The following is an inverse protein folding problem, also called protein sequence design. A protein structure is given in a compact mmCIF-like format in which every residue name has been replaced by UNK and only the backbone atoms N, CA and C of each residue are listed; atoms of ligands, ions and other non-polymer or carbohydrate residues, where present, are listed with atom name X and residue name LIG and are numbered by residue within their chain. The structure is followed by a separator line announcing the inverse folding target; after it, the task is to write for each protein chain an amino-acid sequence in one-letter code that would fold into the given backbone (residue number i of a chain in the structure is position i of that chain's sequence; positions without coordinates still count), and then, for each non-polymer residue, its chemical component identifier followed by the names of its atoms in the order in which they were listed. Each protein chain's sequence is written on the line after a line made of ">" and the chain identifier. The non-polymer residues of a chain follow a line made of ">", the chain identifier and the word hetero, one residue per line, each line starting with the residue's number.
data_IF_321595303037
#
_entry.id   IF_321595303037
#
_cell.length_a   1.000
_cell.length_b   1.000
_cell.length_c   1.000
_cell.angle_alpha   90.00
_cell.angle_beta   90.00
_cell.angle_gamma   90.00
#
_symmetry.space_group_name_H-M   'P 1'
#
loop_
_entity.id
_entity.type
_entity.pdbx_description
1 polymer ?
#
# COMPACT_ATOMS: atom_id res chain seq x y z
N UNK A 1 3.80 35.37 -56.04
CA UNK A 1 2.53 34.03 -54.91
C UNK A 1 2.28 34.78 -53.52
N UNK A 2 0.95 35.47 -53.84
CA UNK A 2 0.10 36.35 -52.57
C UNK A 2 0.20 35.98 -51.46
N UNK A 3 1.05 37.10 -50.58
CA UNK A 3 1.48 37.01 -49.23
C UNK A 3 -0.13 36.32 -48.43
N UNK A 4 -1.29 37.15 -48.83
CA UNK A 4 -2.58 36.61 -48.15
C UNK A 4 -2.75 34.98 -47.89
N UNK A 5 -2.02 34.73 -49.27
CA UNK A 5 -2.44 33.15 -48.91
C UNK A 5 -1.42 32.25 -48.12
N UNK A 6 -0.20 32.39 -47.80
CA UNK A 6 0.42 31.82 -46.62
C UNK A 6 -0.08 32.24 -45.40
N UNK A 7 -0.75 33.23 -45.21
CA UNK A 7 -1.57 33.85 -43.53
C UNK A 7 -2.55 33.28 -43.29
N UNK A 8 -3.79 32.75 -44.25
CA UNK A 8 -4.18 31.63 -44.15
C UNK A 8 -4.32 29.86 -43.79
N UNK A 9 -3.20 29.63 -44.83
CA UNK A 9 -2.89 28.39 -44.43
C UNK A 9 -1.56 28.45 -42.68
N UNK A 10 -0.97 29.49 -42.78
CA UNK A 10 -0.62 29.89 -41.03
C UNK A 10 -1.60 29.44 -40.28
N UNK A 11 -2.60 29.83 -40.06
CA UNK A 11 -3.85 30.26 -39.04
C UNK A 11 -4.43 29.09 -39.29
N UNK A 12 -4.60 28.08 -40.10
CA UNK A 12 -5.42 26.96 -40.33
C UNK A 12 -4.67 26.17 -40.09
N UNK A 13 -2.86 26.11 -39.91
CA UNK A 13 -2.14 25.13 -38.89
C UNK A 13 -1.81 25.31 -37.62
N UNK A 14 -2.23 26.77 -37.09
CA UNK A 14 -1.98 26.80 -35.52
C UNK A 14 -3.64 26.33 -34.96
N UNK A 15 -4.49 26.73 -35.71
CA UNK A 15 -5.75 25.91 -35.08
C UNK A 15 -5.77 24.65 -35.51
N UNK A 16 -5.72 23.73 -36.29
CA UNK A 16 -5.22 22.13 -35.78
C UNK A 16 -4.34 21.60 -35.00
N UNK A 17 -2.87 22.53 -34.86
CA UNK A 17 -2.25 21.92 -33.65
C UNK A 17 -2.93 22.54 -32.37
N UNK A 18 -3.64 23.63 -32.26
CA UNK A 18 -4.72 23.78 -31.12
C UNK A 18 -5.61 23.15 -30.67
N UNK A 19 -5.99 22.42 -31.66
CA UNK A 19 -7.44 21.26 -31.62
C UNK A 19 -6.39 19.90 -31.05
N UNK A 20 -5.49 19.79 -31.72
CA UNK A 20 -4.18 18.21 -30.83
C UNK A 20 -4.23 18.75 -29.89
N UNK A 21 -3.48 19.68 -29.63
CA UNK A 21 -3.53 20.05 -28.07
C UNK A 21 -4.32 19.87 -27.21
N UNK A 22 -5.19 20.54 -27.38
CA UNK A 22 -6.95 20.48 -26.57
C UNK A 22 -7.09 19.05 -26.37
N UNK A 23 -7.33 18.26 -27.60
CA UNK A 23 -7.66 16.77 -27.60
C UNK A 23 -6.58 15.84 -26.53
N UNK A 24 -5.31 16.17 -26.95
CA UNK A 24 -4.25 15.65 -26.10
C UNK A 24 -4.23 15.79 -24.43
N UNK A 25 -4.61 16.80 -24.38
CA UNK A 25 -4.77 17.53 -22.56
C UNK A 25 -5.83 16.39 -22.38
N UNK A 26 -7.17 16.96 -22.93
CA UNK A 26 -7.98 15.90 -22.59
C UNK A 26 -7.57 14.15 -22.16
N UNK A 27 -7.09 13.54 -22.80
CA UNK A 27 -6.57 12.11 -22.83
C UNK A 27 -5.71 12.12 -21.65
N UNK A 28 -5.07 13.20 -21.60
CA UNK A 28 -3.89 12.83 -20.40
C UNK A 28 -4.67 13.19 -19.21
N UNK A 29 -5.58 13.83 -19.06
CA UNK A 29 -6.38 14.16 -18.04
C UNK A 29 -7.15 13.19 -17.66
N UNK A 30 -7.68 12.31 -18.60
CA UNK A 30 -8.56 10.66 -18.47
C UNK A 30 -7.22 9.96 -17.53
N UNK A 31 -6.23 9.69 -18.64
CA UNK A 31 -5.27 8.70 -18.01
C UNK A 31 -4.85 9.44 -16.03
N UNK A 32 -4.70 10.18 -16.17
CA UNK A 32 -4.40 10.93 -14.89
C UNK A 32 -5.23 10.64 -13.83
N UNK A 33 -6.40 10.87 -13.85
CA UNK A 33 -7.61 10.57 -12.90
C UNK A 33 -8.04 8.73 -13.01
N UNK A 34 -7.50 7.98 -13.88
CA UNK A 34 -7.36 6.55 -14.11
C UNK A 34 -6.79 5.90 -13.11
N UNK A 35 -5.54 6.47 -13.23
CA UNK A 35 -4.28 6.14 -12.45
C UNK A 35 -4.34 6.81 -10.80
N UNK A 36 -5.04 7.86 -10.79
CA UNK A 36 -5.12 8.19 -9.18
C UNK A 36 -6.23 7.52 -8.75
N UNK A 37 -7.26 6.74 -9.49
CA UNK A 37 -8.15 6.14 -8.94
C UNK A 37 -7.51 4.38 -8.17
N UNK A 38 -6.49 4.23 -9.34
CA UNK A 38 -5.61 2.65 -9.26
C UNK A 38 -4.91 2.88 -7.67
N UNK A 39 -4.11 4.02 -7.96
CA UNK A 39 -3.38 4.42 -6.54
C UNK A 39 -4.41 4.26 -5.56
N UNK A 40 -5.23 4.90 -5.25
CA UNK A 40 -6.77 5.18 -4.16
C UNK A 40 -6.63 3.74 -3.60
N UNK A 41 -7.38 2.98 -4.92
CA UNK A 41 -7.70 1.08 -4.79
C UNK A 41 -6.05 0.59 -4.11
N UNK A 42 -5.52 0.41 -4.58
CA UNK A 42 -4.08 -0.12 -3.83
C UNK A 42 -3.75 0.54 -2.97
N UNK A 43 -3.62 1.72 -2.21
CA UNK A 43 -3.66 2.25 -0.65
C UNK A 43 -4.28 1.84 0.09
N UNK A 44 -5.72 1.31 -0.04
CA UNK A 44 -6.76 0.77 0.29
C UNK A 44 -6.40 -0.77 0.75
N UNK A 45 -6.40 -1.50 -0.17
CA UNK A 45 -5.73 -2.81 0.11
C UNK A 45 -4.62 -3.02 0.79
N UNK A 46 -3.52 -2.51 0.82
CA UNK A 46 -2.21 -2.02 1.49
C UNK A 46 -2.81 -1.57 3.12
N UNK A 47 -3.84 -0.41 2.97
CA UNK A 47 -4.17 -0.21 4.72
C UNK A 47 -5.09 -1.35 4.91
N UNK A 48 -5.91 -2.69 4.62
CA UNK A 48 -6.45 -3.24 4.89
C UNK A 48 -5.50 -4.58 5.36
N UNK A 49 -4.64 -4.59 4.32
CA UNK A 49 -3.44 -5.53 5.15
C UNK A 49 -2.92 -5.56 5.96
N UNK A 50 -2.55 -3.98 6.40
CA UNK A 50 -1.54 -3.62 7.33
C UNK A 50 -2.49 -3.76 9.06
N UNK A 51 -4.00 -3.41 8.68
CA UNK A 51 -4.62 -3.38 9.70
C UNK A 51 -5.03 -5.41 10.34
N UNK A 52 -4.85 -5.89 8.97
CA UNK A 52 -4.95 -7.47 9.54
C UNK A 52 -3.41 -7.88 10.36
N UNK A 53 -2.42 -7.17 10.02
CA UNK A 53 -1.14 -7.57 10.39
C UNK A 53 -0.98 -7.19 11.40
N UNK A 54 -1.34 -5.86 11.82
CA UNK A 54 -1.50 -5.40 13.46
C UNK A 54 -2.20 -6.20 14.41
N UNK A 55 -3.22 -6.76 14.07
CA UNK A 55 -3.75 -7.47 14.50
C UNK A 55 -3.48 -8.49 15.30
N UNK A 56 -3.00 -9.51 14.02
CA UNK A 56 -2.43 -10.52 14.07
C UNK A 56 -0.95 -10.35 15.36
N UNK A 57 -0.11 -9.61 15.07
CA UNK A 57 0.77 -9.07 15.58
C UNK A 57 0.07 -8.61 17.22
N UNK A 58 -0.57 -8.38 17.74
CA UNK A 58 -1.38 -8.08 18.87
C UNK A 58 -1.49 -9.44 19.76
N UNK A 59 -2.34 -10.26 18.42
CA UNK A 59 -2.44 -11.76 19.66
C UNK A 59 -1.79 -12.39 19.34
N UNK A 60 -0.53 -12.55 18.58
CA UNK A 60 0.63 -12.92 18.80
C UNK A 60 1.74 -12.46 20.12
N UNK A 61 1.32 -11.51 20.74
CA UNK A 61 1.76 -10.47 21.82
C UNK A 61 1.03 -11.01 22.72
N UNK A 62 -0.41 -10.89 22.62
CA UNK A 62 -0.86 -11.49 23.78
C UNK A 62 -0.75 -13.36 23.64
N UNK A 63 -0.29 -13.99 22.63
CA UNK A 63 -0.03 -15.47 23.05
C UNK A 63 1.00 -16.20 23.85
N UNK A 64 1.54 -14.98 23.42
CA UNK A 64 3.61 -15.15 24.08
C UNK A 64 3.65 -14.45 25.28
N UNK A 65 2.66 -13.81 25.69
CA UNK A 65 2.93 -12.97 26.58
C UNK A 65 3.02 -14.08 27.97
N UNK A 66 4.22 -13.59 29.06
CA UNK A 66 4.21 -14.43 29.78
C UNK A 66 3.44 -15.28 30.96
N UNK A 67 2.36 -14.51 31.48
CA UNK A 67 1.07 -14.60 32.06
C UNK A 67 0.26 -15.75 31.04
N UNK A 68 -0.52 -15.61 30.06
CA UNK A 68 -1.09 -16.46 29.46
C UNK A 68 -0.13 -17.78 29.29
N UNK A 69 1.04 -17.63 29.21
CA UNK A 69 1.64 -18.95 29.15
C UNK A 69 1.69 -19.42 30.45
N UNK A 70 1.97 -18.53 31.31
CA UNK A 70 1.69 -19.59 32.49
C UNK A 70 0.23 -20.16 32.69
N UNK A 71 -0.97 -19.35 32.66
CA UNK A 71 -2.01 -19.64 32.73
C UNK A 71 -2.08 -20.72 31.99
N UNK A 72 -2.17 -20.86 31.20
CA UNK A 72 -1.63 -22.44 29.82
C UNK A 72 -0.93 -23.35 30.55
N UNK A 73 -0.09 -23.09 30.91
CA UNK A 73 0.91 -24.08 31.92
C UNK A 73 0.41 -25.01 32.78
N UNK A 74 -0.47 -24.06 33.76
CA UNK A 74 -0.90 -24.36 35.05
C UNK A 74 -2.15 -24.93 34.51
N UNK A 75 -3.21 -24.28 33.62
CA UNK A 75 -4.24 -25.57 32.89
C UNK A 75 -3.76 -26.75 32.46
N UNK A 76 -2.59 -26.84 31.73
CA UNK A 76 -2.02 -28.19 31.17
C UNK A 76 -1.49 -29.08 32.74
N UNK A 77 -1.08 -29.03 34.04
CA UNK A 77 -0.64 -29.65 34.82
C UNK A 77 1.02 -29.04 34.98
N UNK A 78 1.52 -28.57 33.68
CA UNK A 78 2.52 -28.04 34.11
C UNK A 78 3.50 -26.62 34.77
N UNK A 79 4.39 -27.27 35.76
CA UNK A 79 4.60 -26.33 36.49
C UNK A 79 6.07 -26.05 36.82
N UNK A 80 6.52 -25.03 37.16
CA UNK A 80 7.81 -24.67 37.18
C UNK A 80 8.96 -25.84 37.96
N UNK A 81 9.54 -26.06 36.77
CA UNK A 81 10.95 -27.20 37.65
C UNK A 81 10.98 -26.33 38.71
N UNK A 82 11.17 -27.48 39.69
CA UNK A 82 12.37 -27.25 40.70
C UNK A 82 13.56 -27.07 40.79
N UNK A 83 14.25 -26.35 41.61
CA UNK A 83 15.87 -26.41 41.23
C UNK A 83 16.67 -27.49 41.30
N UNK A 84 16.31 -28.43 41.84
CA UNK A 84 16.90 -30.05 41.78
C UNK A 84 17.07 -30.45 40.54
N UNK A 85 15.64 -30.23 39.62
CA UNK A 85 15.74 -30.70 38.37
C UNK A 85 16.12 -30.09 37.19
N UNK A 86 16.68 -28.60 37.41
CA UNK A 86 17.64 -27.91 36.50
C UNK A 86 18.93 -28.23 36.29
N UNK A 87 19.26 -29.38 35.65
CA UNK A 87 20.93 -29.46 35.41
C UNK A 87 21.17 -27.99 34.19
N UNK A 88 22.23 -27.05 35.30
CA UNK A 88 23.36 -26.64 34.20
C UNK A 88 24.14 -26.63 33.71
N UNK A 89 24.90 -26.68 32.62
CA UNK A 89 25.68 -27.03 32.12
C UNK A 89 26.98 -25.86 32.47
N UNK A 90 27.23 -26.10 33.79
CA UNK A 90 28.62 -24.50 33.57
C UNK A 90 29.44 -24.95 32.49
N UNK A 91 29.61 -24.05 31.61
CA UNK A 91 30.64 -23.31 31.00
C UNK A 91 31.85 -22.65 31.67
#
# INVERSE_FOLDING_TARGET
>A
MSEGGKGYLSMGVMFLVTMILGLGLVWVNIERVDLAYELKILERELQEKQDQNSKLQVELHYLLAPATLRDRAEKAGLQPPRRDQIRTMQQ
#
